data_IF_980987825703
#
_entry.id   IF_980987825703
#
_cell.length_a   1.000
_cell.length_b   1.000
_cell.length_c   1.000
_cell.angle_alpha   90.00
_cell.angle_beta   90.00
_cell.angle_gamma   90.00
#
_symmetry.space_group_name_H-M   'P 1'
#
loop_
_entity.id
_entity.type
_entity.pdbx_description
1 polymer ?
#
# COMPACT_ATOMS: atom_id res chain seq x y z
N UNK A 1 33.76 -62.60 61.91
CA UNK A 1 34.03 -62.32 60.54
C UNK A 1 32.23 -62.31 59.76
N UNK A 2 31.59 -63.48 60.21
CA UNK A 2 30.19 -63.88 59.10
C UNK A 2 29.11 -62.14 59.44
N UNK A 3 28.87 -61.95 60.33
CA UNK A 3 28.07 -60.49 60.38
C UNK A 3 29.01 -59.49 60.09
N UNK A 4 29.90 -58.96 59.37
CA UNK A 4 30.01 -58.42 58.55
C UNK A 4 30.16 -58.24 56.91
N UNK A 5 30.47 -59.56 56.44
CA UNK A 5 30.08 -59.87 55.16
C UNK A 5 28.67 -60.08 55.07
N UNK A 6 27.58 -60.62 55.99
CA UNK A 6 26.32 -60.28 56.00
C UNK A 6 25.68 -58.95 55.59
N UNK A 7 26.54 -58.21 56.56
CA UNK A 7 25.90 -56.64 56.64
C UNK A 7 26.70 -56.22 55.37
N UNK A 8 27.78 -56.14 54.93
CA UNK A 8 27.81 -56.00 53.20
C UNK A 8 27.28 -56.53 52.06
N UNK A 9 26.78 -57.37 52.62
CA UNK A 9 25.70 -57.91 51.13
C UNK A 9 24.45 -57.13 51.45
N UNK A 10 23.74 -57.21 52.80
CA UNK A 10 22.81 -56.13 52.72
C UNK A 10 22.48 -54.85 52.24
N UNK A 11 23.75 -54.17 52.99
CA UNK A 11 24.00 -52.93 51.98
C UNK A 11 24.49 -53.09 50.69
N UNK A 12 25.17 -53.67 50.41
CA UNK A 12 25.14 -53.88 48.82
C UNK A 12 23.57 -54.04 47.93
N UNK A 13 22.62 -54.82 48.64
CA UNK A 13 21.40 -55.28 48.08
C UNK A 13 20.54 -54.13 48.22
N UNK A 14 20.59 -52.51 49.10
CA UNK A 14 20.16 -51.58 49.38
C UNK A 14 20.65 -50.84 48.21
N UNK A 15 21.80 -50.58 48.39
CA UNK A 15 22.82 -48.97 47.53
C UNK A 15 22.61 -49.08 45.87
N UNK A 16 23.26 -50.34 45.87
CA UNK A 16 23.49 -50.85 44.15
C UNK A 16 21.82 -50.04 43.62
N UNK A 17 20.94 -50.71 44.01
CA UNK A 17 19.24 -50.40 43.03
C UNK A 17 19.36 -48.81 43.34
N UNK A 18 19.28 -48.37 44.51
CA UNK A 18 19.32 -46.98 44.75
C UNK A 18 20.61 -46.39 44.06
N UNK A 19 21.64 -46.20 43.88
CA UNK A 19 22.11 -45.71 43.04
C UNK A 19 22.52 -45.86 41.27
N UNK A 20 21.46 -46.94 40.76
CA UNK A 20 20.93 -47.23 39.63
C UNK A 20 19.61 -46.40 39.34
N UNK A 21 18.43 -46.27 40.71
CA UNK A 21 17.69 -45.15 40.74
C UNK A 21 18.35 -43.84 40.24
N UNK A 22 18.73 -43.27 41.40
CA UNK A 22 19.86 -41.93 40.86
C UNK A 22 20.05 -41.86 39.66
N UNK A 23 21.04 -42.59 38.96
CA UNK A 23 21.78 -42.11 37.68
C UNK A 23 19.88 -42.36 37.02
N UNK A 24 18.84 -43.34 37.22
CA UNK A 24 18.20 -43.01 36.26
C UNK A 24 17.71 -41.38 35.92
N UNK A 25 17.01 -41.29 36.96
CA UNK A 25 16.36 -40.04 37.40
C UNK A 25 16.76 -38.94 37.28
N UNK A 26 18.34 -39.07 37.00
CA UNK A 26 19.21 -37.75 36.95
C UNK A 26 19.36 -37.70 35.29
N UNK A 27 19.69 -38.81 34.85
CA UNK A 27 19.67 -38.96 33.23
C UNK A 27 17.73 -38.65 32.62
N UNK A 28 16.84 -38.90 33.32
CA UNK A 28 15.60 -38.94 32.59
C UNK A 28 15.29 -37.02 33.10
N UNK A 29 15.86 -36.47 34.07
CA UNK A 29 15.61 -35.36 34.18
C UNK A 29 16.26 -34.10 32.90
N UNK A 30 17.86 -34.53 33.02
CA UNK A 30 18.96 -33.81 32.04
C UNK A 30 17.73 -34.11 30.28
N UNK A 31 17.37 -35.25 29.99
CA UNK A 31 16.84 -35.52 28.81
C UNK A 31 15.47 -34.70 29.05
N UNK A 32 14.29 -34.37 30.33
CA UNK A 32 13.17 -33.54 29.86
C UNK A 32 13.87 -32.05 29.93
N UNK A 33 15.21 -31.64 30.87
CA UNK A 33 15.22 -30.62 30.44
C UNK A 33 15.96 -29.80 29.17
N UNK A 34 16.50 -30.90 28.45
CA UNK A 34 16.69 -30.85 27.33
C UNK A 34 15.73 -30.26 25.64
N UNK A 35 14.62 -31.66 26.53
CA UNK A 35 13.99 -31.56 25.40
C UNK A 35 12.95 -30.47 25.80
N UNK A 36 12.73 -29.70 27.14
CA UNK A 36 11.80 -28.05 27.03
C UNK A 36 12.97 -27.21 26.28
N UNK A 37 14.09 -27.00 26.00
CA UNK A 37 14.78 -25.86 26.05
C UNK A 37 15.09 -25.90 25.05
N UNK A 38 14.55 -27.16 24.03
CA UNK A 38 14.99 -27.22 22.32
C UNK A 38 13.40 -27.04 22.07
N UNK A 39 12.10 -27.01 22.67
CA UNK A 39 10.70 -26.83 22.40
C UNK A 39 10.66 -25.53 22.23
N UNK A 40 10.92 -24.51 23.87
CA UNK A 40 11.26 -22.89 23.72
C UNK A 40 12.13 -22.55 22.61
N UNK A 41 13.25 -23.19 22.28
CA UNK A 41 14.08 -22.68 21.17
C UNK A 41 13.34 -22.64 19.98
N UNK A 42 12.89 -23.65 19.77
CA UNK A 42 11.92 -23.63 18.22
C UNK A 42 10.46 -22.69 18.41
N UNK A 43 10.20 -22.63 19.39
CA UNK A 43 8.98 -21.54 19.53
C UNK A 43 9.80 -20.16 19.34
N UNK A 44 11.02 -19.44 19.83
CA UNK A 44 11.76 -18.57 19.98
C UNK A 44 12.20 -18.14 18.47
N UNK A 45 12.42 -19.24 17.59
CA UNK A 45 12.80 -19.49 16.38
C UNK A 45 11.31 -18.80 15.46
N UNK A 46 10.49 -19.52 15.53
CA UNK A 46 8.92 -19.18 14.99
C UNK A 46 8.52 -17.31 15.29
N UNK A 47 8.63 -17.19 16.88
CA UNK A 47 8.08 -16.00 17.17
C UNK A 47 8.90 -14.55 16.72
N UNK A 48 10.34 -15.13 16.15
CA UNK A 48 11.29 -13.98 15.60
C UNK A 48 10.75 -13.75 14.09
N UNK A 49 10.29 -15.29 13.64
CA UNK A 49 10.58 -14.83 11.96
C UNK A 49 8.72 -14.27 11.88
N UNK A 50 7.54 -13.99 12.63
CA UNK A 50 6.71 -13.14 12.96
C UNK A 50 6.64 -11.36 14.02
N UNK A 51 8.04 -11.71 13.95
CA UNK A 51 8.40 -9.96 14.81
C UNK A 51 8.34 -9.60 13.67
N UNK A 52 8.68 -9.53 12.69
CA UNK A 52 8.24 -8.61 11.50
C UNK A 52 7.92 -8.94 9.91
N UNK A 53 6.44 -9.10 10.06
CA UNK A 53 5.56 -9.67 9.24
C UNK A 53 5.68 -9.11 7.58
N UNK A 54 6.39 -7.79 7.81
CA UNK A 54 6.35 -7.38 6.20
C UNK A 54 7.84 -8.21 5.56
N UNK A 55 8.63 -7.90 6.57
CA UNK A 55 9.57 -8.71 6.13
C UNK A 55 9.67 -10.12 5.75
N UNK A 56 8.69 -10.75 6.91
CA UNK A 56 8.19 -12.35 6.50
C UNK A 56 7.71 -12.34 4.89
N UNK A 57 7.02 -11.76 4.21
CA UNK A 57 5.98 -11.47 3.24
C UNK A 57 6.91 -11.65 2.24
N UNK A 58 7.95 -10.52 2.18
CA UNK A 58 8.52 -10.29 1.10
C UNK A 58 9.81 -10.98 1.25
N UNK A 59 9.97 -11.74 2.14
CA UNK A 59 11.51 -12.75 2.07
C UNK A 59 11.03 -13.98 1.48
N UNK A 60 9.68 -14.12 1.72
CA UNK A 60 8.96 -15.83 1.73
C UNK A 60 8.20 -15.79 -0.17
N UNK A 61 8.33 -14.88 -0.63
CA UNK A 61 7.61 -14.10 -1.87
C UNK A 61 8.27 -15.85 -2.96
N UNK A 62 9.37 -15.58 -2.82
CA UNK A 62 10.58 -16.48 -3.53
C UNK A 62 10.37 -18.30 -3.25
N UNK A 63 9.12 -18.22 -2.18
CA UNK A 63 9.39 -20.08 -1.86
C UNK A 63 7.93 -19.94 -2.75
N UNK A 64 7.94 -21.78 -2.50
CA UNK A 64 7.01 -22.35 -3.28
C UNK A 64 6.41 -23.11 -2.36
N UNK A 65 5.43 -24.22 -2.69
CA UNK A 65 4.75 -25.68 -2.24
C UNK A 65 6.16 -26.36 -1.75
N UNK A 66 7.17 -26.46 -2.20
CA UNK A 66 7.97 -27.84 -2.32
C UNK A 66 9.29 -26.76 -2.58
N UNK A 67 9.89 -25.64 -2.68
CA UNK A 67 10.99 -24.97 -2.66
C UNK A 67 10.58 -24.15 -1.25
N UNK A 68 11.34 -24.11 -0.57
CA UNK A 68 11.91 -23.74 1.03
C UNK A 68 12.72 -21.92 0.66
N UNK A 69 12.15 -21.35 1.59
CA UNK A 69 13.43 -19.89 1.59
C UNK A 69 13.38 -19.93 3.10
N UNK A 70 14.82 -19.94 3.79
CA UNK A 70 15.52 -19.69 4.82
C UNK A 70 15.09 -18.59 5.07
N UNK A 71 14.45 -18.64 6.58
CA UNK A 71 14.47 -17.05 7.29
C UNK A 71 15.63 -16.86 7.72
N UNK A 72 15.71 -15.56 8.09
CA UNK A 72 16.67 -15.13 9.70
C UNK A 72 17.03 -15.68 10.84
N UNK A 73 17.91 -16.39 10.74
CA UNK A 73 18.19 -17.11 12.07
C UNK A 73 18.51 -16.84 13.49
N UNK A 74 17.47 -16.73 14.59
CA UNK A 74 17.50 -15.83 15.48
C UNK A 74 19.10 -16.34 16.32
N UNK A 75 19.53 -15.46 17.35
CA UNK A 75 20.90 -15.48 18.12
C UNK A 75 20.48 -16.21 18.90
N UNK A 76 19.66 -17.73 19.01
CA UNK A 76 19.80 -18.63 20.39
C UNK A 76 20.74 -19.18 20.85
N UNK A 77 20.98 -18.96 22.08
CA UNK A 77 21.94 -20.51 23.06
C UNK A 77 21.37 -21.81 22.06
N UNK A 78 20.10 -22.25 22.19
CA UNK A 78 19.97 -23.18 20.84
C UNK A 78 19.80 -22.98 19.58
N UNK A 79 20.67 -23.76 18.93
CA UNK A 79 20.58 -23.19 17.22
C UNK A 79 19.38 -23.61 16.82
N UNK A 80 18.50 -22.90 15.79
CA UNK A 80 17.26 -23.52 15.55
C UNK A 80 17.26 -22.79 13.81
N UNK A 81 16.99 -23.45 12.86
CA UNK A 81 16.63 -22.93 11.36
C UNK A 81 15.17 -22.82 10.91
N UNK A 82 14.83 -21.44 10.73
CA UNK A 82 13.39 -21.47 10.20
C UNK A 82 13.32 -21.62 8.69
N UNK A 83 12.57 -21.71 8.28
CA UNK A 83 12.02 -22.06 6.56
C UNK A 83 10.80 -22.03 6.36
N UNK A 84 10.21 -21.21 5.65
CA UNK A 84 9.12 -21.02 4.58
C UNK A 84 9.19 -21.42 3.33
N UNK A 85 8.03 -21.91 3.76
CA UNK A 85 6.32 -22.51 2.18
C UNK A 85 5.70 -21.82 1.75
N UNK A 86 5.43 -21.11 0.57
CA UNK A 86 4.40 -20.80 0.24
C UNK A 86 3.57 -21.48 -0.24
N UNK A 87 2.60 -21.68 0.51
CA UNK A 87 1.05 -22.54 0.62
C UNK A 87 0.21 -21.99 -0.38
N UNK A 88 -0.45 -21.24 -0.43
CA UNK A 88 -1.98 -19.89 -1.06
C UNK A 88 -1.27 -18.48 -1.01
N UNK A 89 -1.92 -17.63 -2.10
CA UNK A 89 -1.76 -16.53 -2.38
C UNK A 89 -3.61 -16.17 -2.80
N UNK A 90 -3.84 -14.89 -1.85
CA UNK A 90 -5.04 -14.63 -2.19
C UNK A 90 -4.93 -12.65 -2.57
N UNK A 91 -6.01 -12.70 -3.87
CA UNK A 91 -5.68 -11.67 -4.35
C UNK A 91 -6.57 -10.49 -3.87
N UNK A 92 -6.10 -8.88 -4.09
CA UNK A 92 -6.58 -7.74 -3.55
C UNK A 92 -8.03 -7.38 -3.67
N UNK A 93 -8.67 -7.93 -4.95
CA UNK A 93 -10.06 -8.20 -5.56
C UNK A 93 -10.50 -9.77 -5.52
N UNK A 94 -11.58 -10.20 -5.29
CA UNK A 94 -12.89 -11.60 -5.65
C UNK A 94 -12.52 -10.97 -7.53
N UNK A 95 -11.88 -11.80 -8.11
CA UNK A 95 -11.64 -11.87 -9.44
C UNK A 95 -13.53 -11.62 -10.04
N UNK A 96 -14.23 -12.26 -9.40
CA UNK A 96 -15.75 -11.78 -9.62
C UNK A 96 -16.73 -10.49 -9.45
N UNK A 97 -14.86 -9.30 -8.84
CA UNK A 97 -16.05 -7.82 -8.74
C UNK A 97 -14.89 -7.21 -9.30
N UNK A 98 -14.08 -7.75 -10.44
CA UNK A 98 -12.97 -7.25 -11.29
C UNK A 98 -13.88 -5.87 -12.29
N UNK A 99 -13.82 -4.84 -11.62
CA UNK A 99 -14.15 -3.42 -12.43
C UNK A 99 -13.19 -3.41 -14.01
N UNK A 100 -13.82 -2.42 -14.53
CA UNK A 100 -13.12 -2.41 -15.79
C UNK A 100 -11.77 -1.69 -15.20
N UNK A 101 -9.93 -1.97 -15.75
CA UNK A 101 -9.36 -1.37 -15.53
C UNK A 101 -8.81 -0.26 -16.24
N UNK A 102 -9.18 0.44 -16.88
CA UNK A 102 -9.09 1.57 -17.81
C UNK A 102 -10.20 2.75 -18.53
N UNK A 103 -10.83 3.56 -18.40
CA UNK A 103 -12.16 4.04 -18.99
C UNK A 103 -11.67 5.56 -19.23
N UNK A 104 -12.46 5.83 -20.40
CA UNK A 104 -12.39 7.48 -20.86
C UNK A 104 -13.93 7.89 -21.00
N UNK A 105 -14.34 9.49 -20.51
CA UNK A 105 -15.23 10.17 -19.95
C UNK A 105 -15.80 11.52 -21.79
N UNK A 106 -14.12 11.33 -22.03
CA UNK A 106 -14.38 12.09 -23.43
C UNK A 106 -14.48 11.75 -24.70
N UNK A 107 -15.64 12.29 -25.12
CA UNK A 107 -15.69 11.97 -26.60
C UNK A 107 -14.90 11.82 -27.89
N UNK A 108 -14.34 10.75 -27.95
CA UNK A 108 -13.21 10.29 -29.55
C UNK A 108 -11.59 10.45 -28.35
N UNK A 109 -11.63 10.08 -26.84
CA UNK A 109 -10.43 9.88 -26.46
C UNK A 109 -10.25 8.22 -26.28
N UNK A 110 -9.06 8.06 -26.86
CA UNK A 110 -8.90 6.61 -26.74
C UNK A 110 -7.82 6.04 -25.62
N UNK A 111 -8.15 4.43 -25.28
CA UNK A 111 -7.59 4.23 -24.21
C UNK A 111 -6.17 4.08 -24.43
N UNK A 112 -5.59 3.77 -23.93
CA UNK A 112 -3.49 3.40 -24.38
C UNK A 112 -3.43 1.95 -24.63
N UNK A 113 -2.87 1.67 -25.77
CA UNK A 113 -2.96 0.40 -26.11
C UNK A 113 -2.10 -0.40 -25.41
N UNK A 114 -1.75 -0.37 -24.31
CA UNK A 114 -1.01 -1.25 -23.41
C UNK A 114 -1.13 -1.09 -22.11
N UNK A 115 -2.59 -1.04 -21.75
CA UNK A 115 -3.17 -1.24 -19.97
C UNK A 115 -3.20 -1.96 -20.06
N UNK A 116 -3.08 -2.59 -18.45
CA UNK A 116 -2.95 -3.51 -17.77
C UNK A 116 -3.97 -3.68 -17.45
N UNK A 117 -5.24 -5.34 -17.77
CA UNK A 117 -6.45 -5.30 -17.48
C UNK A 117 -7.13 -5.12 -19.01
N UNK A 118 -8.71 -5.33 -18.25
CA UNK A 118 -9.63 -5.24 -19.55
C UNK A 118 -10.36 -3.68 -19.55
N UNK A 119 -9.85 -3.19 -20.73
CA UNK A 119 -10.67 -1.15 -20.95
C UNK A 119 -11.78 -1.70 -20.74
N UNK A 120 -12.96 -0.37 -20.87
CA UNK A 120 -14.21 -0.47 -20.88
C UNK A 120 -14.57 -0.26 -22.08
N UNK A 121 -15.20 -0.69 -22.99
CA UNK A 121 -15.55 -0.68 -24.65
C UNK A 121 -16.38 0.47 -24.40
N UNK A 122 -16.84 1.38 -24.19
CA UNK A 122 -17.51 2.84 -24.36
C UNK A 122 -16.72 3.35 -24.08
N UNK A 123 -15.18 3.55 -23.65
CA UNK A 123 -14.36 4.63 -23.66
C UNK A 123 -14.15 5.91 -24.73
N UNK A 124 -14.50 6.94 -24.71
CA UNK A 124 -14.52 8.06 -25.62
C UNK A 124 -15.75 7.73 -26.49
N UNK A 125 -17.20 7.05 -26.64
CA UNK A 125 -17.76 6.52 -27.01
C UNK A 125 -18.68 7.85 -26.96
N UNK A 126 -19.79 8.18 -28.22
CA UNK A 126 -21.14 9.03 -28.36
C UNK A 126 -22.36 8.38 -27.99
N UNK A 127 -23.39 9.16 -27.04
CA UNK A 127 -23.02 10.20 -26.22
C UNK A 127 -22.30 10.51 -25.28
N UNK A 128 -21.56 11.81 -24.86
CA UNK A 128 -20.49 12.17 -23.72
C UNK A 128 -21.11 10.78 -22.45
N UNK A 129 -22.35 11.23 -22.02
CA UNK A 129 -23.15 10.35 -20.86
C UNK A 129 -23.01 8.70 -21.18
N UNK A 130 -22.78 8.08 -22.02
CA UNK A 130 -22.71 6.82 -22.30
C UNK A 130 -21.88 5.68 -21.12
N UNK A 131 -21.06 6.33 -20.78
CA UNK A 131 -20.35 5.33 -19.58
C UNK A 131 -20.69 5.25 -18.30
N UNK A 132 -21.68 6.37 -17.75
CA UNK A 132 -22.50 6.96 -17.00
C UNK A 132 -23.44 5.73 -16.51
N UNK A 133 -23.83 5.11 -17.62
CA UNK A 133 -24.85 3.72 -17.65
C UNK A 133 -24.28 2.52 -16.90
N UNK A 134 -22.68 2.63 -17.17
CA UNK A 134 -22.22 1.40 -16.44
C UNK A 134 -21.16 1.88 -15.47
N UNK A 135 -21.26 3.25 -14.67
CA UNK A 135 -20.48 3.71 -13.78
C UNK A 135 -21.46 3.25 -12.34
N UNK A 136 -20.75 2.96 -11.02
CA UNK A 136 -21.36 2.35 -9.88
C UNK A 136 -20.09 3.13 -8.87
N UNK A 137 -20.87 3.37 -7.86
CA UNK A 137 -19.72 3.90 -6.52
C UNK A 137 -19.37 2.74 -5.87
N UNK A 138 -19.56 1.71 -5.90
CA UNK A 138 -19.08 0.62 -5.64
C UNK A 138 -18.60 -0.13 -6.79
N UNK A 139 -17.58 -0.67 -6.34
CA UNK A 139 -16.23 -1.44 -7.22
C UNK A 139 -17.56 -3.29 -7.86
N UNK A 140 -18.02 -3.36 -9.33
CA UNK A 140 -18.41 -4.58 -9.59
C UNK A 140 -18.06 -4.74 -10.99
N UNK A 141 -17.87 -6.66 -11.07
CA UNK A 141 -17.86 -7.02 -12.45
C UNK A 141 -17.73 -6.07 -13.61
N UNK A 142 -17.31 -6.03 -14.40
CA UNK A 142 -17.41 -5.11 -15.95
C UNK A 142 -18.29 -4.26 -15.51
N UNK A 143 -17.92 -3.55 -14.35
CA UNK A 143 -18.54 -1.76 -14.29
C UNK A 143 -17.45 -0.93 -14.62
N UNK A 144 -17.52 0.46 -14.85
CA UNK A 144 -16.64 1.63 -14.30
C UNK A 144 -16.95 1.81 -12.82
N UNK A 145 -15.56 1.98 -12.49
CA UNK A 145 -15.59 2.76 -10.57
C UNK A 145 -15.65 4.07 -10.88
N UNK A 146 -17.04 4.68 -10.13
CA UNK A 146 -16.92 5.97 -9.83
C UNK A 146 -17.35 6.53 -8.42
N UNK A 147 -16.37 6.21 -7.57
CA UNK A 147 -16.30 6.45 -6.16
C UNK A 147 -17.37 7.65 -6.08
N UNK A 148 -17.81 7.80 -4.64
CA UNK A 148 -18.22 9.14 -4.00
C UNK A 148 -16.90 9.81 -3.28
N UNK A 149 -16.85 11.18 -2.84
CA UNK A 149 -15.84 11.45 -2.55
C UNK A 149 -15.96 11.17 -1.05
N UNK A 150 -14.72 10.82 -0.37
CA UNK A 150 -14.64 10.76 1.27
C UNK A 150 -14.95 12.22 2.08
N UNK A 151 -15.51 12.26 3.32
CA UNK A 151 -15.57 13.47 3.77
C UNK A 151 -13.44 13.57 4.19
N UNK A 152 -14.11 14.97 4.59
CA UNK A 152 -12.05 15.50 4.78
C UNK A 152 -12.15 16.19 5.81
N UNK A 153 -10.75 16.41 6.75
CA UNK A 153 -10.79 17.28 7.82
C UNK A 153 -10.56 18.97 7.23
N UNK A 154 -11.63 19.58 7.42
CA UNK A 154 -11.45 21.15 7.25
C UNK A 154 -10.34 21.66 7.73
N UNK A 155 -9.50 21.56 8.18
CA UNK A 155 -8.49 22.23 9.16
C UNK A 155 -7.47 22.46 7.82
N UNK A 156 -7.03 24.27 7.49
CA UNK A 156 -6.54 24.01 6.88
C UNK A 156 -5.08 24.04 7.54
N UNK A 157 -4.01 23.14 6.52
CA UNK A 157 -2.34 22.42 6.86
C UNK A 157 -1.72 23.41 6.26
N UNK A 158 -0.56 23.41 6.53
CA UNK A 158 1.14 24.00 6.21
C UNK A 158 1.39 23.08 5.33
N UNK A 159 2.03 24.04 4.04
CA UNK A 159 2.24 23.36 2.91
C UNK A 159 3.98 22.82 3.32
N UNK A 160 4.49 23.60 4.42
CA UNK A 160 5.76 23.34 5.35
C UNK A 160 6.26 22.23 5.98
N UNK A 161 5.00 21.06 6.40
CA UNK A 161 5.31 19.81 6.93
C UNK A 161 5.65 20.29 8.22
N UNK A 162 5.63 18.86 9.19
CA UNK A 162 6.29 18.79 10.20
C UNK A 162 7.88 18.07 10.79
N UNK A 163 8.89 18.73 11.38
CA UNK A 163 9.60 17.99 11.43
C UNK A 163 9.40 16.71 12.30
N UNK A 164 10.32 15.31 12.73
CA UNK A 164 10.60 14.72 13.48
C UNK A 164 11.58 15.28 14.95
N UNK A 165 11.77 14.79 15.93
CA UNK A 165 12.15 15.80 16.72
C UNK A 165 13.83 14.65 16.98
N UNK A 166 15.15 15.36 17.50
CA UNK A 166 16.01 14.54 17.88
C UNK A 166 16.01 13.37 18.31
N UNK A 167 16.65 12.53 17.76
CA UNK A 167 16.66 11.08 18.52
C UNK A 167 15.42 9.97 17.32
N UNK A 168 14.73 10.39 16.70
CA UNK A 168 14.06 10.06 15.54
C UNK A 168 14.57 10.11 13.82
N UNK A 169 14.09 9.28 13.00
CA UNK A 169 14.82 8.91 11.91
C UNK A 169 14.46 10.85 11.13
N UNK A 170 14.83 11.56 10.53
CA UNK A 170 14.54 12.77 9.44
C UNK A 170 13.78 12.38 8.76
N UNK A 171 12.59 13.24 9.14
CA UNK A 171 11.35 13.12 8.01
C UNK A 171 10.60 14.17 8.38
N UNK A 172 10.13 14.64 6.95
CA UNK A 172 8.50 16.34 6.68
C UNK A 172 7.54 15.34 6.79
N UNK A 173 7.05 15.04 7.87
CA UNK A 173 5.54 15.00 8.23
C UNK A 173 4.32 15.73 7.60
N UNK A 174 3.57 15.04 6.80
CA UNK A 174 2.37 15.79 6.60
C UNK A 174 0.99 15.39 7.19
N UNK A 175 0.15 16.03 7.35
CA UNK A 175 -1.07 15.40 7.80
C UNK A 175 -2.62 15.60 7.47
N UNK A 176 -3.17 14.82 7.22
CA UNK A 176 -4.69 14.82 6.75
C UNK A 176 -5.20 16.35 6.73
N UNK A 177 -5.76 16.79 5.79
CA UNK A 177 -6.52 18.09 5.70
C UNK A 177 -6.71 19.26 4.61
N UNK A 178 -6.76 20.39 4.37
CA UNK A 178 -6.97 20.98 3.49
C UNK A 178 -5.82 21.73 3.36
N UNK A 179 -5.20 21.54 1.93
CA UNK A 179 -4.18 22.32 1.44
C UNK A 179 -4.47 23.25 0.17
N UNK A 180 -4.20 24.72 0.35
CA UNK A 180 -4.68 25.55 -0.71
C UNK A 180 -3.38 26.18 -1.36
N UNK A 181 -2.02 26.17 -0.47
CA UNK A 181 -1.10 26.73 -0.93
C UNK A 181 -0.45 25.55 -1.63
N UNK A 182 0.39 26.23 -2.88
CA UNK A 182 1.46 24.72 -3.19
C UNK A 182 1.94 24.23 -2.64
N UNK A 183 2.41 22.36 -2.69
CA UNK A 183 3.51 21.74 -1.77
C UNK A 183 4.63 21.55 -3.28
N UNK A 184 5.41 21.79 -2.67
CA UNK A 184 6.83 21.76 -4.07
C UNK A 184 7.83 20.77 -2.74
N UNK A 185 7.75 19.44 -3.16
CA UNK A 185 9.19 18.71 -2.52
C UNK A 185 10.07 18.13 -3.43
N UNK A 186 11.46 18.90 -3.36
CA UNK A 186 12.50 18.46 -4.21
C UNK A 186 13.77 18.69 -3.60
N UNK A 187 13.84 18.43 -2.30
CA UNK A 187 14.85 17.98 -1.27
C UNK A 187 14.98 16.54 -1.08
N UNK A 188 16.22 16.34 -0.66
CA UNK A 188 16.74 15.12 0.11
C UNK A 188 15.93 14.36 1.24
N UNK A 189 15.82 15.19 2.32
CA UNK A 189 14.70 15.04 3.28
C UNK A 189 13.57 13.68 3.15
N UNK A 190 13.50 13.04 3.43
CA UNK A 190 12.32 12.05 2.92
C UNK A 190 10.91 12.36 3.93
N UNK A 191 10.09 12.29 3.11
CA UNK A 191 8.75 12.87 3.25
C UNK A 191 7.62 11.56 3.70
N UNK A 192 6.73 11.71 4.61
CA UNK A 192 5.78 10.99 4.87
C UNK A 192 4.34 12.00 4.83
N UNK A 193 3.55 11.34 4.02
CA UNK A 193 1.87 11.75 4.74
C UNK A 193 1.52 10.54 5.53
N UNK A 194 1.08 11.07 6.46
CA UNK A 194 0.35 10.10 7.51
C UNK A 194 -0.93 9.37 6.73
N UNK A 195 -1.68 8.32 6.91
CA UNK A 195 -2.67 7.92 6.76
C UNK A 195 -4.29 8.88 6.77
N UNK A 196 -5.19 8.71 5.69
CA UNK A 196 -5.86 9.46 5.57
C UNK A 196 -6.35 10.41 4.43
N UNK A 197 -7.26 11.58 4.99
CA UNK A 197 -8.20 12.30 3.39
C UNK A 197 -6.77 13.59 3.30
N UNK A 198 -6.16 13.49 1.78
CA UNK A 198 -5.35 15.16 1.61
C UNK A 198 -6.80 15.78 0.40
N UNK A 199 -6.97 16.89 0.82
CA UNK A 199 -7.62 17.38 0.10
C UNK A 199 -7.09 18.63 -0.61
N UNK A 200 -6.43 18.83 -2.12
CA UNK A 200 -5.91 19.85 -2.41
C UNK A 200 -6.30 21.21 -3.28
N UNK A 201 -6.56 22.46 -3.24
CA UNK A 201 -6.82 22.97 -4.11
C UNK A 201 -5.90 23.65 -5.35
N UNK A 202 -4.45 23.26 -4.42
CA UNK A 202 -2.99 23.73 -5.98
C UNK A 202 -2.50 22.83 -6.25
N UNK A 203 -1.11 22.92 -6.96
CA UNK A 203 -0.11 22.18 -7.42
C UNK A 203 0.28 21.04 -6.15
N UNK A 204 0.67 19.76 -6.29
CA UNK A 204 1.71 18.94 -5.22
C UNK A 204 2.58 18.83 -6.22
N UNK A 205 3.77 19.38 -6.48
CA UNK A 205 4.74 19.18 -7.41
C UNK A 205 5.77 18.32 -6.72
N UNK A 206 6.60 17.29 -7.03
CA UNK A 206 7.43 15.92 -6.62
C UNK A 206 8.45 16.06 -7.43
N UNK A 207 9.49 16.28 -7.47
CA UNK A 207 11.27 16.43 -8.21
C UNK A 207 12.47 16.20 -7.52
N UNK A 208 12.80 16.23 -7.91
CA UNK A 208 14.56 16.38 -7.82
C UNK A 208 15.08 15.04 -7.09
N UNK A 209 15.84 14.98 -5.42
CA UNK A 209 15.90 14.24 -4.57
C UNK A 209 14.95 13.89 -3.87
N UNK A 210 13.72 13.82 -3.96
CA UNK A 210 12.33 13.83 -3.29
C UNK A 210 12.03 12.49 -3.13
N UNK A 211 11.72 11.93 -1.84
CA UNK A 211 11.45 10.51 -1.14
C UNK A 211 10.35 10.48 -1.00
N UNK A 212 9.18 10.06 -1.24
CA UNK A 212 7.48 10.20 -0.43
C UNK A 212 6.83 9.06 -0.33
N UNK A 213 6.27 8.79 0.80
CA UNK A 213 5.70 7.72 0.92
C UNK A 213 4.32 8.42 1.58
N UNK A 214 3.32 7.91 1.33
CA UNK A 214 1.76 8.30 0.92
C UNK A 214 0.93 7.48 1.89
N UNK A 215 0.98 7.55 3.11
CA UNK A 215 0.18 6.99 4.09
C UNK A 215 0.67 5.88 4.69
N UNK A 216 0.79 4.97 5.73
CA UNK A 216 1.20 4.00 6.13
C UNK A 216 0.67 3.03 5.42
N UNK A 217 1.57 1.60 5.43
CA UNK A 217 1.27 -0.05 4.77
C UNK A 217 2.47 -0.55 4.38
N UNK A 218 2.32 -1.03 3.79
CA UNK A 218 3.25 -2.04 2.85
C UNK A 218 4.78 -1.56 2.79
N UNK A 219 4.42 -0.62 2.21
CA UNK A 219 6.03 0.48 2.04
C UNK A 219 6.26 1.30 3.15
N UNK A 220 7.27 0.59 4.03
CA UNK A 220 7.78 1.76 5.14
C UNK A 220 7.72 3.10 5.18
N UNK A 221 7.66 4.37 5.23
CA UNK A 221 8.09 6.18 5.32
C UNK A 221 9.13 5.69 6.13
N UNK A 222 9.58 7.42 5.93
CA UNK A 222 10.46 7.54 7.13
C UNK A 222 10.01 7.96 8.74
N UNK A 223 8.71 7.83 8.92
CA UNK A 223 7.96 7.77 9.98
C UNK A 223 7.06 6.45 9.79
N UNK A 224 5.83 6.46 10.85
CA UNK A 224 4.38 5.87 11.07
C UNK A 224 3.78 6.46 11.55
N UNK A 225 2.23 6.35 11.14
CA UNK A 225 1.41 7.42 11.83
C UNK A 225 1.06 7.52 13.22
N UNK A 226 1.71 6.94 13.99
CA UNK A 226 1.91 6.38 15.45
C UNK A 226 2.82 7.23 15.65
N UNK A 227 3.70 7.59 15.41
CA UNK A 227 4.96 8.22 15.84
C UNK A 227 5.01 9.75 15.36
N UNK A 228 4.19 9.81 14.21
CA UNK A 228 4.01 11.30 13.78
C UNK A 228 3.05 11.65 14.19
N UNK A 229 1.57 11.29 14.46
CA UNK A 229 0.95 11.79 15.55
C UNK A 229 1.64 12.10 17.21
N UNK A 230 2.63 11.48 17.74
CA UNK A 230 2.56 11.70 19.09
C UNK A 230 3.98 12.51 19.31
N UNK A 231 5.20 11.98 18.25
CA UNK A 231 6.22 13.02 18.47
C UNK A 231 6.72 14.13 17.30
N UNK A 232 5.93 13.90 15.91
CA UNK A 232 6.38 15.39 15.45
C UNK A 232 6.36 16.70 16.22
N UNK A 233 7.10 17.64 16.05
CA UNK A 233 7.50 19.20 16.28
C UNK A 233 6.09 19.11 15.80
N UNK A 234 5.57 20.13 17.00
CA UNK A 234 5.07 21.35 16.42
C UNK A 234 3.51 20.25 16.06
N UNK A 235 2.66 19.12 15.74
CA UNK A 235 1.64 18.34 15.44
C UNK A 235 0.48 18.86 15.78
N UNK A 236 -0.32 18.95 14.59
CA UNK A 236 -1.32 19.26 14.70
C UNK A 236 -2.13 19.06 16.03
N UNK A 237 -2.81 19.25 16.68
CA UNK A 237 -4.06 18.79 17.90
C UNK A 237 -5.33 17.99 17.56
N UNK A 238 -5.77 18.18 16.52
CA UNK A 238 -6.11 17.36 15.08
C UNK A 238 -5.50 16.98 14.48
N UNK A 239 -4.94 15.98 14.18
CA UNK A 239 -4.41 14.73 13.13
C UNK A 239 -5.30 14.05 11.97
N UNK A 240 -6.45 14.27 12.39
CA UNK A 240 -7.49 13.59 11.11
C UNK A 240 -7.06 12.47 10.29
N UNK A 241 -5.85 11.71 11.04
CA UNK A 241 -5.55 10.32 10.58
C UNK A 241 -6.37 9.06 10.59
N UNK A 242 -6.69 8.49 9.44
CA UNK A 242 -7.71 7.34 9.02
C UNK A 242 -7.44 6.52 8.55
N UNK A 243 -7.80 5.24 8.89
CA UNK A 243 -7.37 4.12 8.23
C UNK A 243 -5.83 3.44 7.97
N UNK A 244 -5.48 2.80 6.79
CA UNK A 244 -4.08 2.73 6.50
C UNK A 244 -3.99 3.01 4.97
N UNK A 245 -3.03 3.88 4.89
CA UNK A 245 -2.64 4.18 3.18
C UNK A 245 -3.80 5.89 3.46
N UNK A 246 -3.33 6.23 2.02
CA UNK A 246 -3.91 8.22 2.35
C UNK A 246 -4.74 7.84 0.83
N UNK A 247 -5.26 9.03 0.65
CA UNK A 247 -6.21 9.35 -0.90
C UNK A 247 -6.21 10.85 -1.03
N UNK A 248 -5.45 11.14 -1.79
CA UNK A 248 -5.32 12.63 -2.10
C UNK A 248 -6.46 13.10 -3.36
N UNK A 249 -6.94 14.39 -2.80
CA UNK A 249 -8.53 14.34 -3.72
C UNK A 249 -7.93 15.81 -4.17
N UNK A 250 -8.08 16.04 -5.60
CA UNK A 250 -7.56 17.58 -5.98
C UNK A 250 -9.22 17.79 -6.67
N UNK A 251 -9.36 19.87 -5.95
CA UNK A 251 -10.21 20.56 -6.49
C UNK A 251 -9.58 21.46 -7.13
N UNK A 252 -10.40 22.49 -7.61
CA UNK A 252 -9.79 24.06 -8.06
C UNK A 252 -8.29 23.92 -9.17
N UNK A 253 -7.59 24.26 -8.83
CA UNK A 253 -6.57 24.17 -9.60
C UNK A 253 -5.46 22.95 -9.15
N UNK A 254 -5.86 22.63 -8.43
CA UNK A 254 -5.45 21.14 -7.67
C UNK A 254 -4.79 19.93 -9.02
N UNK A 255 -3.19 19.71 -8.53
CA UNK A 255 -2.81 18.49 -9.71
C UNK A 255 -1.62 17.84 -8.46
N UNK A 256 -1.75 16.84 -9.55
CA UNK A 256 -0.39 15.68 -8.71
C UNK A 256 0.70 16.28 -10.04
N UNK A 257 1.93 16.72 -10.02
CA UNK A 257 3.06 16.63 -10.83
C UNK A 257 4.27 16.21 -10.66
N UNK A 258 4.51 15.39 -11.46
CA UNK A 258 5.81 14.34 -11.33
C UNK A 258 6.63 14.69 -12.17
N UNK A 259 8.07 14.83 -11.81
CA UNK A 259 8.79 15.71 -12.72
C UNK A 259 10.64 15.52 -12.51
N UNK A 260 10.90 15.12 -13.87
CA UNK A 260 12.65 15.33 -13.36
C UNK A 260 13.49 16.30 -14.16
N UNK A 261 12.93 17.70 -13.88
CA UNK A 261 13.49 18.79 -14.51
C UNK A 261 14.64 19.26 -13.28
N UNK A 262 14.45 18.99 -12.24
CA UNK A 262 15.41 19.29 -10.77
C UNK A 262 15.64 17.88 -10.99
N UNK A 263 17.44 17.94 -10.73
CA UNK A 263 18.09 17.27 -10.49
C UNK A 263 18.11 16.24 -9.73
N UNK A 264 18.07 15.06 -9.60
CA UNK A 264 18.08 14.14 -8.59
C UNK A 264 16.96 12.73 -8.71
N UNK A 265 16.98 12.13 -7.98
CA UNK A 265 16.49 10.75 -8.08
C UNK A 265 15.44 10.98 -7.23
N UNK A 266 14.04 10.70 -8.28
CA UNK A 266 12.18 10.76 -7.31
C UNK A 266 11.95 9.73 -6.95
N UNK A 267 11.30 9.32 -6.16
CA UNK A 267 10.82 8.41 -5.54
C UNK A 267 9.07 9.18 -5.10
N UNK A 268 7.67 8.50 -5.57
CA UNK A 268 7.24 8.15 -4.55
C UNK A 268 5.99 7.36 -4.74
N UNK A 269 5.58 6.88 -3.41
CA UNK A 269 4.77 5.26 -2.95
C UNK A 269 3.80 5.82 -2.62
N UNK A 270 2.71 5.66 -2.61
CA UNK A 270 1.61 5.54 -2.35
C UNK A 270 1.15 3.92 -1.87
N UNK A 271 0.91 4.00 -0.42
CA UNK A 271 0.22 2.57 -0.15
C UNK A 271 -0.88 2.40 -0.08
N UNK A 272 -1.73 1.32 0.16
CA UNK A 272 -2.98 1.23 -0.24
C UNK A 272 -3.95 1.41 0.59
N UNK A 273 -5.00 2.36 0.17
CA UNK A 273 -6.05 2.31 1.23
C UNK A 273 -7.01 1.69 1.80
N UNK A 274 -6.67 1.29 3.21
CA UNK A 274 -8.09 0.33 3.65
C UNK A 274 -8.69 1.17 4.73
N UNK A 275 -10.07 1.05 4.48
CA UNK A 275 -10.93 1.56 5.28
C UNK A 275 -12.04 0.45 6.25
N UNK A 276 -12.34 0.60 7.29
CA UNK A 276 -13.03 -0.24 7.79
C UNK A 276 -14.13 0.05 7.75
N UNK A 277 -15.02 -1.13 7.48
CA UNK A 277 -16.43 -0.71 7.01
C UNK A 277 -17.30 -0.18 7.91
N UNK A 278 -16.88 0.32 8.88
CA UNK A 278 -17.61 0.88 10.25
C UNK A 278 -17.54 2.26 10.30
N UNK A 279 -16.18 3.22 9.55
CA UNK A 279 -15.67 4.22 9.45
C UNK A 279 -16.68 4.30 8.46
N UNK A 280 -17.99 5.08 8.31
CA UNK A 280 -18.98 5.04 7.07
C UNK A 280 -18.22 6.85 6.57
N UNK A 281 -17.72 7.93 7.22
CA UNK A 281 -17.05 8.37 6.90
C UNK A 281 -15.96 8.95 5.67
N UNK A 282 -15.25 8.01 5.80
CA UNK A 282 -13.96 7.83 5.14
C UNK A 282 -14.12 6.31 3.82
N UNK A 283 -15.33 5.84 4.14
CA UNK A 283 -15.52 4.44 3.69
C UNK A 283 -15.50 4.80 1.84
N UNK A 284 -16.06 5.57 1.52
CA UNK A 284 -15.80 6.23 -0.52
C UNK A 284 -14.65 6.37 -0.68
N UNK A 285 -13.30 6.04 0.44
CA UNK A 285 -11.47 6.23 -0.15
C UNK A 285 -11.32 4.79 0.22
N UNK A 286 -11.63 3.41 0.13
CA UNK A 286 -11.30 2.59 0.47
C UNK A 286 -10.88 2.25 -1.08
N UNK A 287 -9.68 1.91 -1.30
CA UNK A 287 -9.12 1.18 -2.37
C UNK A 287 -8.97 2.55 -3.44
N UNK A 288 -9.05 3.79 -3.25
CA UNK A 288 -9.03 4.63 -3.89
C UNK A 288 -7.70 5.98 -3.18
N UNK A 289 -6.77 6.01 -3.97
CA UNK A 289 -5.44 6.18 -4.18
C UNK A 289 -5.39 8.18 -4.57
N UNK A 290 -5.92 8.38 -5.66
CA UNK A 290 -6.44 9.51 -6.29
C UNK A 290 -7.88 9.91 -6.82
N UNK A 291 -8.07 11.12 -6.23
CA UNK A 291 -9.75 11.62 -6.65
C UNK A 291 -9.96 12.85 -7.24
N UNK A 292 -10.46 13.59 -8.11
CA UNK A 292 -10.79 14.53 -8.96
C UNK A 292 -12.49 15.04 -8.00
N UNK A 293 -12.72 16.01 -7.36
CA UNK A 293 -13.52 16.77 -7.18
C UNK A 293 -14.62 17.25 -8.90
N UNK A 294 -15.58 16.78 -9.12
CA UNK A 294 -16.13 16.62 -10.24
C UNK A 294 -17.10 17.82 -10.75
N UNK A 295 -17.88 18.28 -11.33
CA UNK A 295 -18.97 18.99 -11.56
C UNK A 295 -18.47 20.53 -11.99
N UNK A 296 -19.37 21.55 -11.83
CA UNK A 296 -18.92 22.73 -12.26
C UNK A 296 -19.83 23.53 -11.09
N UNK A 297 -19.19 24.72 -10.41
CA UNK A 297 -20.06 25.84 -9.36
C UNK A 297 -20.94 26.70 -10.28
N UNK A 298 -22.05 27.08 -10.03
CA UNK A 298 -22.61 27.55 -10.60
C UNK A 298 -24.06 28.79 -9.78
N UNK A 299 -23.78 29.81 -9.41
CA UNK A 299 -24.64 30.47 -8.30
C UNK A 299 -24.38 30.46 -7.14
N UNK A 300 -23.22 29.32 -6.83
CA UNK A 300 -23.15 29.12 -5.52
C UNK A 300 -23.09 27.58 -4.88
N UNK A 301 -24.28 27.04 -6.46
CA UNK A 301 -24.82 25.18 -6.32
C UNK A 301 -23.99 24.41 -7.42
N UNK A 302 -23.48 23.52 -6.79
CA UNK A 302 -22.69 22.59 -7.98
C UNK A 302 -24.04 21.60 -8.89
N UNK A 303 -23.20 21.48 -9.73
CA UNK A 303 -24.09 20.98 -11.59
C UNK A 303 -23.22 20.00 -11.80
N UNK A 304 -23.38 19.25 -12.74
CA UNK A 304 -23.15 18.47 -13.69
C UNK A 304 -22.10 19.29 -14.54
N UNK A 305 -20.89 18.94 -15.08
CA UNK A 305 -20.45 18.89 -16.05
C UNK A 305 -20.43 18.83 -17.19
N UNK A 306 -21.35 19.71 -17.85
CA UNK A 306 -21.58 18.85 -19.49
C UNK A 306 -21.35 20.26 -20.61
N UNK A 307 -20.36 19.41 -21.06
CA UNK A 307 -19.85 19.67 -22.52
C UNK A 307 -20.38 19.10 -23.84
N UNK A 308 -21.10 20.12 -24.54
CA UNK A 308 -21.89 19.39 -25.32
C UNK A 308 -21.46 18.55 -26.00
N UNK A 309 -21.66 16.82 -26.96
CA UNK A 309 -21.23 16.70 -27.61
C UNK A 309 -19.43 16.11 -27.49
N UNK A 310 -19.24 16.64 -25.78
CA UNK A 310 -17.60 16.71 -26.08
C UNK A 310 -17.19 15.41 -25.17
N UNK A 311 -17.66 16.30 -23.28
CA UNK A 311 -17.69 15.56 -22.21
C UNK A 311 -18.98 15.97 -21.14
N UNK A 312 -19.13 14.72 -20.64
CA UNK A 312 -20.26 14.60 -19.63
C UNK A 312 -20.08 13.89 -18.08
N UNK A 313 -19.84 14.76 -17.10
CA UNK A 313 -19.82 14.09 -16.30
C UNK A 313 -20.02 14.51 -14.83
N UNK A 314 -20.98 13.56 -13.98
CA UNK A 314 -21.95 13.87 -13.00
C UNK A 314 -21.22 14.56 -11.58
N UNK A 315 -22.13 15.42 -11.04
CA UNK A 315 -21.01 16.42 -9.69
C UNK A 315 -20.62 15.54 -8.82
N UNK A 316 -19.61 15.60 -8.60
CA UNK A 316 -19.31 14.36 -7.04
C UNK A 316 -20.25 14.99 -6.16
N UNK A 317 -20.19 14.01 -5.55
CA UNK A 317 -21.18 13.75 -3.72
C UNK A 317 -20.01 13.13 -3.05
N UNK A 318 -20.30 13.33 -1.83
CA UNK A 318 -19.46 13.31 -0.34
C UNK A 318 -20.33 11.99 0.14
N UNK A 319 -19.78 10.40 -0.21
CA UNK A 319 -20.52 9.41 0.49
C UNK A 319 -19.85 9.76 2.19
N UNK A 320 -21.50 8.42 3.26
CA UNK A 320 -21.09 8.53 4.26
C UNK A 320 -22.91 8.20 4.37
N UNK A 321 -23.29 8.22 6.13
CA UNK A 321 -24.58 7.74 6.45
C UNK A 321 -25.44 8.97 5.73
N UNK A 322 -25.36 9.57 4.88
CA UNK A 322 -25.88 10.63 4.16
C UNK A 322 -24.86 11.41 3.29
N UNK A 323 -25.65 10.67 2.05
CA UNK A 323 -24.73 11.20 0.90
C UNK A 323 -25.14 13.18 0.43
N UNK A 324 -24.19 13.48 0.32
CA UNK A 324 -24.10 14.92 0.02
C UNK A 324 -23.38 15.90 -0.99
N UNK A 325 -23.91 17.45 -1.48
CA UNK A 325 -22.95 17.39 -2.48
C UNK A 325 -21.28 17.91 -1.92
N UNK A 326 -20.39 17.83 -2.85
CA UNK A 326 -19.27 18.15 -2.83
C UNK A 326 -19.15 19.47 -2.16
N UNK A 327 -19.72 20.72 -2.55
CA UNK A 327 -19.60 21.88 -2.20
C UNK A 327 -19.72 21.99 -0.72
N UNK A 328 -21.33 21.46 -0.18
CA UNK A 328 -21.56 21.28 0.55
C UNK A 328 -20.62 21.04 2.30
N UNK A 329 -19.57 20.32 1.53
CA UNK A 329 -18.45 19.62 2.45
C UNK A 329 -17.21 20.29 1.94
N UNK A 330 -17.27 21.07 1.67
CA UNK A 330 -16.25 22.58 1.24
C UNK A 330 -15.04 22.17 0.12
N UNK A 331 -15.94 21.00 -0.38
CA UNK A 331 -14.65 20.92 -1.69
C UNK A 331 -15.13 21.97 -2.72
N UNK A 332 -14.24 22.24 -3.49
CA UNK A 332 -14.32 23.12 -4.62
C UNK A 332 -13.77 22.11 -6.13
N UNK A 333 -14.95 21.78 -6.81
CA UNK A 333 -14.55 21.43 -7.94
C UNK A 333 -13.51 21.42 -9.04
N UNK A 334 -13.19 20.32 -9.60
CA UNK A 334 -11.42 21.03 -10.28
C UNK A 334 -11.78 21.96 -11.80
N UNK A 335 -10.81 22.52 -11.85
CA UNK A 335 -11.31 23.55 -13.28
C UNK A 335 -9.98 22.99 -14.08
N UNK A 336 -9.21 22.12 -13.77
CA UNK A 336 -8.75 21.44 -14.86
C UNK A 336 -9.09 20.50 -16.21
N UNK A 337 -10.21 21.02 -16.92
CA UNK A 337 -10.94 20.23 -17.26
C UNK A 337 -10.32 20.02 -19.03
N UNK A 338 -10.14 19.09 -19.63
CA UNK A 338 -10.33 19.10 -21.29
C UNK A 338 -11.03 20.24 -21.92
N UNK A 339 -10.26 21.15 -22.91
CA UNK A 339 -11.07 22.35 -23.58
C UNK A 339 -11.41 21.17 -25.06
N UNK A 340 -12.90 21.60 -25.40
CA UNK A 340 -13.25 20.88 -26.55
C UNK A 340 -12.33 21.22 -27.47
N UNK A 341 -11.60 20.81 -28.73
CA UNK A 341 -11.80 21.26 -29.71
C UNK A 341 -12.57 22.34 -30.30
N UNK A 342 -12.21 23.56 -30.69
CA UNK A 342 -12.65 24.79 -30.58
C UNK A 342 -12.42 24.59 -32.39
N UNK A 343 -13.73 24.43 -32.99
CA UNK A 343 -13.27 24.70 -34.31
C UNK A 343 -13.21 25.96 -35.20
N UNK A 344 -12.37 26.72 -35.78
CA UNK A 344 -11.33 26.44 -36.28
C UNK A 344 -9.96 26.34 -35.78
N UNK A 345 -8.92 25.36 -35.76
CA UNK A 345 -7.71 25.04 -34.93
C UNK A 345 -7.16 25.86 -34.54
N UNK A 346 -7.51 26.71 -33.46
CA UNK A 346 -6.33 26.98 -32.41
C UNK A 346 -6.25 25.75 -31.65
N UNK A 347 -4.48 25.41 -31.55
CA UNK A 347 -4.15 24.93 -30.88
C UNK A 347 -4.58 25.21 -29.08
N UNK A 348 -5.41 24.14 -29.06
CA UNK A 348 -6.11 24.39 -27.60
C UNK A 348 -4.91 24.80 -26.92
N UNK A 349 -4.56 25.23 -25.95
CA UNK A 349 -3.44 25.57 -24.66
C UNK A 349 -3.69 23.94 -24.08
N UNK A 350 -3.11 23.24 -24.30
CA UNK A 350 -3.03 21.74 -23.60
C UNK A 350 -3.85 22.08 -22.02
N UNK A 351 -5.19 21.43 -21.78
CA UNK A 351 -5.37 21.51 -20.70
C UNK A 351 -4.35 20.81 -19.65
N UNK A 352 -4.07 21.85 -18.65
CA UNK A 352 -3.07 21.18 -17.42
C UNK A 352 -3.90 19.73 -16.87
N UNK A 353 -3.16 18.67 -17.04
CA UNK A 353 -3.36 17.69 -16.63
C UNK A 353 -3.26 17.44 -14.77
N UNK A 354 -4.84 16.72 -14.14
CA UNK A 354 -4.75 16.87 -13.25
C UNK A 354 -3.43 15.58 -12.56
N UNK A 355 -2.78 14.91 -13.05
CA UNK A 355 -1.86 13.90 -13.35
C UNK A 355 -0.76 14.12 -14.43
N UNK A 356 0.06 14.77 -14.13
CA UNK A 356 1.14 15.18 -14.86
C UNK A 356 2.29 14.32 -14.40
N UNK A 357 2.81 13.61 -15.48
CA UNK A 357 3.96 12.65 -15.25
C UNK A 357 5.10 13.04 -16.36
N UNK A 358 6.08 13.75 -16.11
CA UNK A 358 7.14 14.12 -17.22
C UNK A 358 8.02 14.43 -16.66
N UNK A 359 8.90 12.68 -17.52
CA UNK A 359 10.15 12.80 -17.31
C UNK A 359 11.07 12.86 -18.61
N UNK A 360 12.21 13.77 -18.53
CA UNK A 360 12.70 14.42 -19.84
C UNK A 360 14.39 13.58 -19.43
N UNK A 361 14.74 13.60 -18.05
CA UNK A 361 15.92 13.22 -17.86
C UNK A 361 16.44 11.40 -17.85
N UNK A 362 17.38 11.05 -17.74
CA UNK A 362 18.20 9.69 -17.54
C UNK A 362 17.85 9.49 -15.82
N UNK A 363 17.36 10.42 -15.11
CA UNK A 363 17.60 10.23 -13.63
C UNK A 363 16.81 9.60 -13.48
N UNK A 364 17.28 8.62 -11.74
CA UNK A 364 15.60 7.55 -11.56
C UNK A 364 14.59 8.32 -10.81
N UNK A 365 13.70 8.01 -11.61
CA UNK A 365 12.09 8.16 -10.92
C UNK A 365 11.27 6.66 -10.81
N UNK A 366 10.63 6.55 -9.60
CA UNK A 366 10.11 5.69 -9.12
C UNK A 366 8.37 5.57 -8.73
N UNK A 367 7.54 5.78 -9.45
CA UNK A 367 6.25 6.09 -8.76
C UNK A 367 4.86 5.01 -8.72
N UNK A 368 4.68 4.69 -7.32
CA UNK A 368 3.72 3.95 -7.39
C UNK A 368 2.87 4.00 -6.56
N UNK A 369 1.62 3.73 -7.43
CA UNK A 369 0.02 4.31 -7.30
C UNK A 369 -0.67 2.95 -6.99
N UNK A 370 -0.94 2.45 -6.15
CA UNK A 370 -1.26 1.05 -5.87
C UNK A 370 -3.35 1.08 -6.11
N UNK A 371 -3.93 1.76 -5.44
CA UNK A 371 -5.23 2.19 -5.49
C UNK A 371 -5.71 3.21 -6.93
N UNK A 372 -6.89 2.91 -6.81
CA UNK A 372 -7.72 3.45 -8.21
C UNK A 372 -7.39 4.88 -8.28
N UNK A 373 -7.55 5.77 -9.54
CA UNK A 373 -7.43 6.92 -9.88
C UNK A 373 -8.50 7.72 -10.60
N UNK A 374 -9.53 8.27 -9.62
CA UNK A 374 -10.75 8.71 -10.75
C UNK A 374 -10.82 10.14 -10.70
N UNK A 375 -10.41 10.65 -12.36
CA UNK A 375 -10.19 11.78 -12.57
C UNK A 375 -11.03 12.21 -13.35
N UNK A 376 -12.61 11.50 -13.73
CA UNK A 376 -13.17 11.61 -14.67
C UNK A 376 -13.59 12.95 -15.68
N UNK A 377 -13.52 14.00 -14.80
CA UNK A 377 -13.52 15.37 -15.96
C UNK A 377 -11.81 16.15 -16.23
N UNK A 378 -10.81 15.10 -15.41
CA UNK A 378 -9.64 16.09 -16.05
C UNK A 378 -9.18 14.85 -16.93
N UNK A 379 -7.59 15.25 -17.18
CA UNK A 379 -6.49 14.90 -17.97
C UNK A 379 -5.54 13.47 -17.52
N UNK A 380 -5.36 12.63 -17.86
CA UNK A 380 -3.81 11.90 -17.04
C UNK A 380 -2.55 12.20 -18.30
N UNK A 381 -1.50 12.80 -17.78
CA UNK A 381 -0.31 12.43 -19.20
C UNK A 381 0.81 11.63 -18.30
N UNK A 382 0.99 11.00 -19.24
CA UNK A 382 2.52 10.05 -18.60
C UNK A 382 3.47 10.32 -20.03
N UNK A 383 4.10 11.28 -20.09
CA UNK A 383 5.17 11.93 -20.67
C UNK A 383 6.49 11.31 -20.55
N UNK A 384 6.99 10.41 -21.58
CA UNK A 384 8.46 9.90 -21.42
C UNK A 384 9.46 10.49 -22.82
N UNK A 385 9.94 11.51 -22.94
CA UNK A 385 10.71 12.51 -23.43
C UNK A 385 11.53 11.33 -24.58
N UNK A 386 12.68 10.51 -24.20
CA UNK A 386 13.15 9.55 -25.09
C UNK A 386 13.43 8.41 -24.35
N UNK A 387 13.62 7.39 -25.45
CA UNK A 387 14.16 5.83 -25.20
C UNK A 387 15.08 6.06 -23.79
N UNK A 388 16.22 7.12 -23.56
CA UNK A 388 17.28 6.98 -22.86
C UNK A 388 16.76 7.64 -21.49
N UNK A 389 15.61 8.30 -21.68
CA UNK A 389 14.64 8.87 -20.39
C UNK A 389 14.03 7.99 -19.76
N UNK A 390 13.59 6.97 -20.76
CA UNK A 390 12.74 5.55 -19.98
C UNK A 390 13.41 4.98 -19.21
N UNK A 391 15.02 4.94 -19.61
CA UNK A 391 16.05 4.47 -18.31
C UNK A 391 15.84 4.77 -17.29
N UNK A 392 15.77 3.67 -16.27
CA UNK A 392 15.91 3.74 -14.74
C UNK A 392 14.45 4.56 -14.25
N UNK A 393 13.51 3.57 -14.71
CA UNK A 393 12.09 4.65 -14.25
C UNK A 393 10.71 3.45 -14.05
N UNK A 394 10.77 3.78 -13.13
CA UNK A 394 9.13 2.89 -12.82
C UNK A 394 7.73 3.78 -12.85
N UNK A 395 7.02 3.30 -13.22
CA UNK A 395 5.70 4.14 -13.35
C UNK A 395 4.46 2.84 -13.32
N UNK A 396 3.53 2.84 -12.13
CA UNK A 396 2.59 1.94 -11.61
C UNK A 396 1.26 3.07 -11.39
N UNK A 397 0.16 2.98 -11.70
CA UNK A 397 -0.73 3.60 -11.68
C UNK A 397 -1.55 2.25 -12.07
N UNK A 398 -1.72 1.48 -10.72
CA UNK A 398 -2.25 -0.33 -11.01
C UNK A 398 -3.42 -0.62 -10.01
N UNK A 399 -4.29 0.58 -9.79
CA UNK A 399 -5.44 -0.20 -9.28
C UNK A 399 -6.30 0.59 -10.39
N UNK A 400 -6.40 0.44 -11.36
CA UNK A 400 -7.16 0.99 -12.45
C UNK A 400 -7.11 2.51 -12.61
N UNK A 401 -7.88 3.52 -13.93
CA UNK A 401 -7.49 4.66 -14.19
C UNK A 401 -9.09 4.87 -14.73
N UNK A 402 -9.50 5.95 -14.33
CA UNK A 402 -10.92 6.60 -15.05
C UNK A 402 -10.34 8.26 -15.05
N UNK A 403 -10.53 8.44 -16.26
CA UNK A 403 -10.18 9.61 -16.97
C UNK A 403 -11.06 10.22 -17.95
N UNK A 404 -11.03 11.74 -17.97
CA UNK A 404 -11.57 12.95 -19.53
C UNK A 404 -10.45 11.88 -20.40
N UNK A 405 -9.16 12.44 -20.72
CA UNK A 405 -8.57 11.76 -21.66
C UNK A 405 -7.01 11.46 -20.97
N UNK A 406 -6.26 10.59 -21.95
CA UNK A 406 -4.70 10.14 -21.67
C UNK A 406 -3.91 10.77 -22.55
N UNK A 407 -2.84 11.25 -22.25
CA UNK A 407 -1.59 11.25 -23.36
C UNK A 407 -0.71 10.75 -22.77
N UNK A 408 -0.39 9.70 -23.38
CA UNK A 408 0.95 8.71 -22.51
C UNK A 408 1.85 8.35 -23.95
N UNK A 409 2.79 8.95 -24.32
CA UNK A 409 3.72 8.81 -24.96
C UNK A 409 4.12 7.32 -25.64
N UNK A 410 4.78 7.17 -26.53
CA UNK A 410 5.08 5.85 -27.34
C UNK A 410 6.48 5.11 -26.67
N UNK A 411 7.20 5.69 -25.90
CA UNK A 411 8.38 5.38 -25.02
C UNK A 411 7.54 4.98 -23.67
N UNK A 412 8.27 3.85 -23.42
CA UNK A 412 8.15 3.25 -22.03
C UNK A 412 8.94 2.81 -21.66
N UNK A 413 8.99 3.38 -20.12
CA UNK A 413 9.50 2.27 -19.30
C UNK A 413 9.62 0.74 -18.81
N UNK A 414 10.85 0.42 -18.86
CA UNK A 414 10.77 -1.50 -18.26
C UNK A 414 9.66 -1.82 -17.55
N UNK A 415 9.73 -1.24 -16.31
CA UNK A 415 8.10 -1.31 -15.57
C UNK A 415 7.40 -0.25 -15.73
N UNK A 416 6.43 -0.26 -16.60
CA UNK A 416 5.19 0.60 -16.61
C UNK A 416 3.77 -0.02 -16.30
N UNK A 417 3.16 0.13 -15.44
CA UNK A 417 1.57 -0.23 -15.56
C UNK A 417 0.71 0.90 -15.59
N UNK A 418 -0.06 0.68 -16.34
CA UNK A 418 -1.29 1.84 -16.49
C UNK A 418 -2.93 0.91 -16.92
N UNK A 419 -3.64 0.78 -15.82
CA UNK A 419 -4.89 -0.08 -15.41
C UNK A 419 -4.90 -0.95 -13.90
N UNK A 420 -5.63 -2.09 -14.19
CA UNK A 420 -5.74 -2.49 -12.79
C UNK A 420 -4.83 -4.02 -12.50
N UNK A 421 -3.82 -3.95 -12.29
CA UNK A 421 -3.14 -5.43 -11.54
C UNK A 421 -3.95 -5.67 -10.50
N UNK A 422 -4.56 -6.93 -10.35
CA UNK A 422 -4.92 -7.01 -8.80
C UNK A 422 -3.84 -7.74 -8.10
N UNK A 423 -3.03 -7.55 -7.05
CA UNK A 423 -1.81 -8.17 -6.49
C UNK A 423 -2.49 -8.69 -5.66
N UNK A 424 -1.46 -9.62 -5.20
CA UNK A 424 -1.90 -11.00 -3.96
C UNK A 424 -1.39 -10.13 -2.71
N UNK A 425 -2.73 -9.61 -1.94
CA UNK A 425 -2.71 -8.74 -0.58
C UNK A 425 -2.66 -9.87 0.37
N UNK A 426 -2.26 -11.42 0.17
CA UNK A 426 -2.31 -12.59 1.34
C UNK A 426 -1.90 -13.29 0.83
N UNK A 427 -0.85 -13.81 1.76
CA UNK A 427 -0.29 -15.07 1.55
C UNK A 427 -0.28 -15.88 2.86
N UNK A 428 -0.41 -17.00 2.48
CA UNK A 428 -0.55 -18.40 3.41
C UNK A 428 0.93 -19.06 3.27
N UNK A 429 1.56 -18.85 4.63
CA UNK A 429 3.31 -19.32 4.63
C UNK A 429 2.96 -20.70 5.59
N UNK A 430 3.48 -21.88 5.31
CA UNK A 430 4.22 -22.87 6.55
C UNK A 430 5.30 -22.43 7.05
N UNK A 431 5.23 -22.07 7.75
CA UNK A 431 7.14 -21.74 8.60
C UNK A 431 6.90 -23.27 9.60
N UNK A 432 8.54 -23.54 9.02
CA UNK A 432 8.66 -24.34 9.73
C UNK A 432 10.65 -24.36 10.56
N UNK A 433 10.11 -24.36 11.84
CA UNK A 433 11.55 -24.11 12.44
C UNK A 433 12.04 -25.52 13.36
N UNK A 434 13.09 -25.65 13.13
CA UNK A 434 13.90 -27.30 13.04
C UNK A 434 14.92 -26.68 14.10
N UNK A 435 15.27 -27.69 15.45
CA UNK A 435 16.38 -27.54 15.86
C UNK A 435 17.15 -28.37 15.13
N UNK A 436 18.62 -27.32 15.47
CA UNK A 436 19.93 -27.50 14.52
C UNK A 436 20.11 -29.48 14.22
N UNK A 437 20.44 -29.88 13.57
CA UNK A 437 20.89 -31.37 13.40
C UNK A 437 21.91 -31.96 13.45
N UNK A 438 22.94 -31.07 13.28
CA UNK A 438 24.87 -30.97 13.37
C UNK A 438 24.90 -31.70 14.61
N UNK A 439 24.12 -32.05 15.83
CA UNK A 439 24.52 -32.69 17.47
C UNK A 439 24.50 -33.21 17.61
N UNK A 440 23.54 -34.47 17.17
CA UNK A 440 23.07 -35.61 17.03
C UNK A 440 22.32 -35.86 18.09
N UNK A 441 21.22 -34.94 18.45
CA UNK A 441 20.49 -34.56 19.19
C UNK A 441 18.81 -35.12 18.42
N UNK A 442 17.76 -35.83 19.52
CA UNK A 442 16.43 -35.25 18.65
C UNK A 442 15.64 -33.99 18.16
N UNK A 443 15.64 -34.07 16.94
CA UNK A 443 15.22 -33.06 16.17
C UNK A 443 13.57 -32.91 16.76
N UNK A 444 13.54 -31.27 17.43
CA UNK A 444 12.20 -31.18 17.35
C UNK A 444 11.84 -29.73 16.30
N UNK A 445 10.61 -29.98 15.95
CA UNK A 445 9.92 -29.13 15.00
C UNK A 445 8.90 -28.07 15.31
N UNK A 446 9.07 -26.96 15.54
CA UNK A 446 7.57 -26.08 15.28
C UNK A 446 6.95 -25.52 13.96
N UNK A 447 5.82 -26.47 13.59
CA UNK A 447 5.13 -26.26 12.22
C UNK A 447 4.08 -25.09 12.59
N UNK A 448 4.24 -23.69 12.01
CA UNK A 448 2.85 -22.68 11.66
C UNK A 448 2.44 -22.61 10.31
N UNK A 449 1.18 -22.57 10.13
CA UNK A 449 0.09 -22.02 9.23
C UNK A 449 -0.10 -20.56 9.73
N UNK A 450 0.49 -19.72 9.07
CA UNK A 450 0.32 -17.98 8.91
C UNK A 450 0.00 -17.48 7.78
N UNK A 451 -1.54 -16.63 7.57
CA UNK A 451 -1.37 -15.96 7.23
C UNK A 451 -1.40 -14.06 6.90
N UNK A 452 -0.35 -13.80 5.82
CA UNK A 452 0.49 -12.54 6.21
C UNK A 452 -0.11 -11.45 5.08
N UNK A 453 -0.68 -10.53 5.55
CA UNK A 453 -1.13 -9.81 4.34
C UNK A 453 0.30 -8.67 4.39
N UNK A 454 -0.06 -8.36 2.82
CA UNK A 454 0.72 -6.89 2.38
C UNK A 454 1.07 -5.80 3.17
N UNK A 455 0.17 -5.84 3.93
CA UNK A 455 0.52 -4.58 4.91
C UNK A 455 0.76 -4.97 6.23
N UNK A 456 1.62 -6.23 6.91
CA UNK A 456 2.03 -6.50 7.78
C UNK A 456 0.97 -7.34 8.84
N UNK A 457 -0.29 -7.02 8.53
CA UNK A 457 -1.73 -7.47 9.77
C UNK A 457 -1.53 -9.34 9.58
N UNK A 458 -1.50 -10.07 10.26
CA UNK A 458 -1.25 -11.31 10.33
C UNK A 458 -2.22 -12.35 11.16
N UNK A 459 -2.38 -13.03 11.02
CA UNK A 459 -3.06 -14.44 11.50
C UNK A 459 -2.30 -15.53 11.11
N UNK A 460 -2.26 -16.17 12.65
CA UNK A 460 -1.84 -18.34 12.99
C UNK A 460 -2.88 -18.57 13.15
N UNK A 461 -3.04 -19.52 11.99
CA UNK A 461 -4.21 -20.32 11.47
C UNK A 461 -3.62 -21.87 12.21
N UNK A 462 -2.58 -21.79 12.71
CA UNK A 462 -2.35 -23.23 13.43
C UNK A 462 -1.15 -23.47 13.78
N UNK A 463 -0.84 -23.54 15.12
CA UNK A 463 0.83 -23.73 15.37
C UNK A 463 1.06 -25.12 16.52
N UNK A 464 1.74 -25.99 16.03
CA UNK A 464 2.04 -27.37 16.31
C UNK A 464 3.68 -27.37 16.75
N UNK A 465 4.21 -27.88 17.80
CA UNK A 465 5.73 -28.54 18.05
C UNK A 465 5.58 -29.99 18.52
N UNK A 466 6.58 -30.54 17.89
CA UNK A 466 6.49 -31.76 17.78
C UNK A 466 7.94 -32.70 17.98
#
# INVERSE_FOLDING_TARGET
MIMMLVMIIICSLVVIPVLRYATAVTRSARVQQSKSMRIEAVKGGLRTALADPISLYKSCDAAGLTVSVALAEPLLTTKVASKCYKMNDVTASDPLNLRYAVATTQVGAAVPTDSAGTAFPGSGAAPASAWQASAFVTPKLNTVWAPDLPAHGLNQRSNSGYAMPTGFATCSVYFPGTYKDPLTITGSTPVFFTSGIYYFENTVRISGNANVVVGDGGTQGCSNDQEAAFYATNAPSTHNISGLGATFVFGSTGRLVIDNVTAGNTSIVFNQRYVAATDASTLSSAGVSIESVNGVISGGDQSDLTLAGFLSVPQSRVGGATITTAVSQSYVPSTLVPTAPIAPAVVPTNPLPIIDINLSTAATVNVIIPGYVSVPQGLVNVNVASVAAAANKTIQLAGGVLAASYTVTDQRPASFVLGLLNPIIQKIFKIVTITDTSIGAPVITSTAIVQVNQNGAYAVNSWAVQ
#
